data_IF_988040888118
#
_entry.id   IF_988040888118
#
_cell.length_a   1.000
_cell.length_b   1.000
_cell.length_c   1.000
_cell.angle_alpha   90.00
_cell.angle_beta   90.00
_cell.angle_gamma   90.00
#
_symmetry.space_group_name_H-M   'P 1'
#
loop_
_entity.id
_entity.type
_entity.pdbx_description
1 polymer ?
#
# COMPACT_ATOMS: atom_id res chain seq x y z
N UNK A 1 7.36 -10.52 33.94
CA UNK A 1 7.98 -10.32 32.58
C UNK A 1 6.98 -9.61 31.50
N UNK A 2 7.05 -8.49 31.58
CA UNK A 2 5.82 -7.62 30.84
C UNK A 2 6.22 -7.63 29.24
N UNK A 3 5.77 -8.46 29.04
CA UNK A 3 5.92 -8.60 27.04
C UNK A 3 5.41 -6.93 26.71
N UNK A 4 6.62 -5.99 26.29
CA UNK A 4 5.89 -5.23 25.58
C UNK A 4 5.44 -5.72 24.43
N UNK A 5 3.67 -4.88 23.89
CA UNK A 5 2.90 -5.35 23.11
C UNK A 5 4.01 -4.65 21.42
N UNK A 6 5.41 -4.97 21.29
CA UNK A 6 5.56 -5.09 19.70
C UNK A 6 4.60 -5.81 18.66
N UNK A 7 4.53 -5.05 18.21
CA UNK A 7 3.43 -5.38 17.03
C UNK A 7 3.92 -6.17 16.53
N UNK A 8 3.41 -7.55 16.23
CA UNK A 8 3.74 -8.66 15.78
C UNK A 8 3.28 -9.29 14.25
N UNK A 9 3.53 -9.88 13.75
CA UNK A 9 3.11 -10.43 12.39
C UNK A 9 2.78 -12.24 12.50
N UNK A 10 1.66 -12.34 12.00
CA UNK A 10 1.41 -13.82 12.14
C UNK A 10 1.08 -14.29 10.56
N UNK A 11 2.07 -14.80 10.19
CA UNK A 11 2.21 -15.19 8.66
C UNK A 11 1.39 -16.40 8.62
N UNK A 12 0.14 -16.87 7.90
CA UNK A 12 0.01 -18.75 7.44
C UNK A 12 -0.04 -18.80 6.11
N UNK A 13 0.57 -19.40 5.96
CA UNK A 13 0.65 -20.07 4.42
C UNK A 13 -0.26 -21.50 4.44
N UNK A 14 -1.22 -21.68 3.61
CA UNK A 14 -2.07 -22.93 3.59
C UNK A 14 -1.60 -23.45 2.10
N UNK A 15 -1.07 -24.68 2.00
CA UNK A 15 -1.63 -25.73 1.02
C UNK A 15 -2.35 -27.38 1.06
N UNK A 16 -2.23 -27.75 0.38
CA UNK A 16 -2.95 -29.27 0.19
C UNK A 16 -2.47 -30.12 1.47
N UNK A 17 -0.99 -29.78 1.64
CA UNK A 17 -0.29 -30.76 2.43
C UNK A 17 0.27 -30.38 3.73
N UNK A 18 0.11 -29.03 3.54
CA UNK A 18 1.13 -28.29 4.99
C UNK A 18 0.41 -26.79 5.19
N UNK A 19 0.48 -26.73 6.44
CA UNK A 19 0.03 -25.01 7.56
C UNK A 19 1.70 -24.78 8.17
N UNK A 20 1.95 -23.52 7.49
CA UNK A 20 3.08 -23.25 8.10
C UNK A 20 2.60 -21.75 8.60
N UNK A 21 3.16 -21.65 10.01
CA UNK A 21 3.05 -20.03 10.92
C UNK A 21 4.18 -19.44 10.90
N UNK A 22 4.53 -18.78 10.84
CA UNK A 22 5.50 -17.54 11.00
C UNK A 22 4.84 -16.47 12.02
N UNK A 23 5.77 -16.17 12.90
CA UNK A 23 5.61 -14.73 13.88
C UNK A 23 6.85 -13.77 12.92
N UNK A 24 6.94 -12.51 12.43
CA UNK A 24 7.50 -11.64 12.31
C UNK A 24 7.45 -10.35 12.65
N UNK A 25 8.59 -9.25 13.58
CA UNK A 25 8.31 -8.21 13.91
C UNK A 25 7.91 -6.79 12.68
N UNK A 26 6.97 -6.53 13.46
CA UNK A 26 6.21 -5.29 12.36
C UNK A 26 7.00 -4.05 12.39
N UNK A 27 7.58 -3.83 10.94
CA UNK A 27 8.06 -3.16 10.73
C UNK A 27 7.45 -1.62 10.50
N UNK A 28 7.98 -0.73 11.05
CA UNK A 28 6.89 0.41 11.50
C UNK A 28 7.37 1.55 10.75
N UNK A 29 6.55 2.53 9.78
CA UNK A 29 6.93 2.92 8.24
C UNK A 29 8.15 4.29 9.04
N UNK A 30 8.88 5.17 8.61
CA UNK A 30 9.72 5.97 8.91
C UNK A 30 8.86 7.19 8.19
N UNK A 31 9.36 8.08 8.90
CA UNK A 31 8.69 9.51 8.03
C UNK A 31 8.68 10.02 6.75
N UNK A 32 10.14 9.58 6.75
CA UNK A 32 10.18 9.46 4.79
C UNK A 32 10.13 8.39 4.41
N UNK A 33 8.71 8.11 4.39
CA UNK A 33 8.60 6.57 3.08
C UNK A 33 8.46 6.89 1.64
N UNK A 34 9.59 6.44 1.29
CA UNK A 34 9.23 6.92 -0.46
C UNK A 34 8.74 5.75 -1.25
N UNK A 35 8.54 5.71 -2.62
CA UNK A 35 8.15 4.88 -3.53
C UNK A 35 8.63 4.74 -4.67
N UNK A 36 9.29 3.82 -5.69
CA UNK A 36 9.31 3.64 -7.02
C UNK A 36 8.29 2.75 -8.11
N UNK A 37 8.31 3.09 -8.87
CA UNK A 37 7.41 2.52 -10.51
C UNK A 37 8.05 1.69 -10.83
N UNK A 38 7.21 0.78 -11.06
CA UNK A 38 7.48 -0.40 -12.01
C UNK A 38 6.54 -1.28 -12.56
N UNK A 39 6.37 -1.02 -13.92
CA UNK A 39 5.40 -1.25 -14.84
C UNK A 39 5.51 -2.97 -15.16
N UNK A 40 4.46 -3.39 -14.07
CA UNK A 40 4.31 -5.03 -13.36
C UNK A 40 2.97 -4.95 -13.08
N UNK A 41 2.02 -5.89 -13.45
CA UNK A 41 1.62 -6.42 -13.03
C UNK A 41 1.10 -7.86 -12.38
N UNK A 42 0.48 -8.04 -11.25
CA UNK A 42 0.47 -9.79 -10.72
C UNK A 42 -0.24 -10.30 -11.02
N UNK A 43 0.03 -11.56 -11.34
CA UNK A 43 -1.08 -12.39 -11.75
C UNK A 43 -1.99 -12.84 -10.95
N UNK A 44 -3.35 -12.79 -11.37
CA UNK A 44 -4.15 -12.98 -10.86
C UNK A 44 -3.94 -12.01 -9.85
N UNK A 45 -4.18 -10.48 -9.69
CA UNK A 45 -4.32 -9.74 -8.97
C UNK A 45 -5.00 -9.44 -8.31
N UNK A 46 -6.64 -10.07 -8.53
CA UNK A 46 -7.69 -9.88 -7.43
C UNK A 46 -7.77 -11.30 -6.12
N UNK A 47 -6.40 -12.02 -6.45
CA UNK A 47 -6.30 -13.50 -5.77
C UNK A 47 -4.92 -13.27 -4.76
N UNK A 48 -5.36 -13.18 -3.30
CA UNK A 48 -4.12 -13.38 -2.76
C UNK A 48 -3.40 -15.00 -2.38
N UNK A 49 -2.19 -14.98 -3.38
CA UNK A 49 -1.62 -16.05 -4.39
C UNK A 49 -0.27 -15.80 -3.36
N UNK A 50 0.03 -17.06 -3.24
CA UNK A 50 1.84 -16.92 -2.58
C UNK A 50 3.07 -16.94 -3.90
N UNK A 51 2.87 -16.80 -5.03
CA UNK A 51 3.25 -16.90 -6.10
C UNK A 51 4.04 -15.29 -6.42
N UNK A 52 4.62 -15.11 -5.39
CA UNK A 52 5.57 -13.88 -4.74
C UNK A 52 7.27 -13.64 -5.40
N UNK A 53 7.25 -14.67 -6.06
CA UNK A 53 9.03 -14.54 -6.26
C UNK A 53 9.15 -12.65 -7.02
N UNK A 54 8.55 -12.61 -8.34
CA UNK A 54 8.75 -11.42 -8.71
C UNK A 54 8.64 -10.08 -7.68
N UNK A 55 7.77 -10.19 -6.79
CA UNK A 55 7.34 -9.26 -5.80
C UNK A 55 8.32 -9.14 -4.73
N UNK A 56 8.88 -10.40 -4.07
CA UNK A 56 9.65 -10.67 -3.35
C UNK A 56 11.26 -9.74 -4.08
N UNK A 57 11.53 -10.15 -5.05
CA UNK A 57 12.80 -9.63 -5.85
C UNK A 57 12.46 -7.93 -6.03
N UNK A 58 11.53 -7.09 -6.30
CA UNK A 58 11.15 -5.88 -6.24
C UNK A 58 11.56 -5.55 -4.36
N UNK A 59 10.87 -5.84 -3.74
CA UNK A 59 11.24 -5.29 -2.84
C UNK A 59 12.31 -5.46 -1.87
N UNK A 60 12.74 -6.45 -2.43
CA UNK A 60 14.48 -6.61 -2.16
C UNK A 60 15.97 -5.66 -2.67
N UNK A 61 15.13 -5.47 -3.80
CA UNK A 61 16.16 -4.31 -4.59
C UNK A 61 16.29 -3.00 -3.95
N UNK A 62 14.84 -2.15 -3.50
CA UNK A 62 14.43 -1.51 -2.78
C UNK A 62 14.06 -1.28 -2.21
N UNK A 63 14.99 -1.72 -1.01
CA UNK A 63 14.48 -1.81 0.43
C UNK A 63 13.66 -1.29 1.53
N UNK A 64 12.68 -2.54 1.21
CA UNK A 64 11.46 -3.03 1.69
C UNK A 64 11.04 -2.07 3.25
N UNK A 65 11.87 -1.81 4.09
CA UNK A 65 11.44 -0.68 5.14
C UNK A 65 11.20 0.62 5.40
N UNK A 66 11.16 1.34 4.13
CA UNK A 66 11.03 2.47 3.99
C UNK A 66 10.77 3.23 2.60
N UNK A 67 10.59 2.02 1.97
CA UNK A 67 10.27 1.98 0.53
C UNK A 67 8.35 1.35 0.05
N UNK A 68 8.08 1.45 -0.73
CA UNK A 68 7.27 0.74 -1.60
C UNK A 68 7.59 0.52 -2.95
N UNK A 69 7.29 -0.44 -3.50
CA UNK A 69 7.36 -0.32 -5.26
C UNK A 69 5.79 0.17 -5.31
N UNK A 70 5.86 0.82 -6.48
CA UNK A 70 4.12 0.87 -7.21
C UNK A 70 4.11 0.42 -8.05
N UNK A 71 3.25 -0.58 -8.45
CA UNK A 71 3.30 -1.32 -9.94
C UNK A 71 1.94 -1.00 -10.67
N UNK A 72 2.75 -0.65 -12.12
CA UNK A 72 1.76 -0.37 -13.08
C UNK A 72 1.96 -1.22 -14.39
N UNK A 73 0.22 -0.89 -15.17
CA UNK A 73 0.25 -1.37 -16.38
C UNK A 73 -0.10 -0.66 -17.46
N UNK A 74 0.53 -0.69 -18.61
CA UNK A 74 0.05 0.64 -19.86
C UNK A 74 -0.22 2.17 -18.86
N UNK A 75 1.05 2.40 -18.15
CA UNK A 75 0.62 4.17 -17.90
C UNK A 75 0.04 3.80 -16.51
N UNK A 76 -1.03 2.78 -15.94
CA UNK A 76 -1.93 2.65 -15.03
C UNK A 76 -1.35 2.51 -13.99
N UNK A 77 -2.09 3.17 -12.28
CA UNK A 77 -1.74 2.64 -11.60
C UNK A 77 -2.13 1.83 -10.90
N UNK A 78 -1.63 0.37 -10.14
CA UNK A 78 -2.76 -0.34 -9.98
C UNK A 78 -3.00 -0.40 -8.44
N UNK A 79 -1.12 -0.71 -7.40
CA UNK A 79 -0.90 -1.16 -6.34
C UNK A 79 0.04 -1.14 -6.09
N UNK A 80 0.46 -1.17 -4.28
CA UNK A 80 2.03 -1.24 -4.23
C UNK A 80 2.07 -2.82 -3.85
N UNK A 81 3.04 -3.52 -4.32
CA UNK A 81 3.47 -5.08 -4.12
C UNK A 81 3.13 -5.36 -2.52
N UNK A 82 2.90 -4.79 -1.59
CA UNK A 82 2.19 -5.33 -0.18
C UNK A 82 0.92 -4.18 0.10
N UNK A 83 0.98 -3.38 -0.62
CA UNK A 83 -0.08 -2.50 -0.33
C UNK A 83 -1.00 -1.87 -1.53
N UNK A 84 -2.49 -1.57 -0.85
CA UNK A 84 -3.39 -0.36 -1.82
C UNK A 84 -2.79 0.96 -1.81
N UNK A 85 -3.71 1.40 -3.05
CA UNK A 85 -2.74 3.06 -2.94
C UNK A 85 -4.58 3.63 -2.97
N UNK A 86 -4.28 4.87 -2.32
CA UNK A 86 -5.72 6.07 -2.62
C UNK A 86 -4.72 6.91 -2.58
N UNK A 87 -5.30 7.87 -3.74
CA UNK A 87 -4.46 9.37 -4.40
C UNK A 87 -5.00 10.16 -3.69
N UNK A 88 -4.90 11.48 -3.33
CA UNK A 88 -5.62 12.72 -2.92
C UNK A 88 -5.51 13.77 -3.76
N UNK A 89 -6.77 14.52 -4.49
CA UNK A 89 -6.73 15.52 -5.16
C UNK A 89 -7.66 16.69 -4.74
N UNK A 90 -7.94 17.75 -4.24
CA UNK A 90 -8.55 18.56 -3.99
C UNK A 90 -9.39 17.85 -2.74
N UNK A 91 -8.77 17.49 -1.55
CA UNK A 91 -9.53 16.84 -0.34
C UNK A 91 -10.55 15.36 -0.99
N UNK A 92 -10.64 14.89 -2.35
CA UNK A 92 -11.38 13.92 -2.86
C UNK A 92 -10.56 12.87 -2.61
N UNK A 93 -10.69 11.31 -2.32
CA UNK A 93 -10.25 10.51 -2.08
C UNK A 93 -10.50 9.54 -3.71
N UNK A 94 -9.22 9.19 -4.21
CA UNK A 94 -9.09 8.25 -5.61
C UNK A 94 -8.62 7.00 -5.38
N UNK A 95 -9.30 5.86 -6.02
CA UNK A 95 -8.74 4.77 -6.38
C UNK A 95 -8.39 3.95 -7.08
N UNK A 96 -7.71 3.10 -7.61
CA UNK A 96 -7.96 2.60 -9.10
C UNK A 96 -8.91 1.46 -9.25
N UNK A 97 -9.34 1.19 -10.45
CA UNK A 97 -10.70 1.12 -10.45
C UNK A 97 -10.62 -0.58 -10.46
N UNK A 98 -9.77 -1.54 -10.86
CA UNK A 98 -9.27 -2.51 -11.31
C UNK A 98 -7.67 -3.00 -11.17
N UNK A 99 -7.50 -4.55 -11.29
CA UNK A 99 -6.10 -4.78 -11.25
C UNK A 99 -5.10 -4.93 -10.01
N UNK A 100 -6.28 -4.88 -9.13
CA UNK A 100 -5.54 -5.14 -7.56
C UNK A 100 -6.31 -5.58 -6.95
N UNK A 101 -5.18 -6.20 -5.54
CA UNK A 101 -5.75 -7.17 -4.63
C UNK A 101 -6.79 -6.09 -3.78
N UNK A 102 -7.93 -6.32 -3.15
CA UNK A 102 -8.87 -5.65 -1.95
C UNK A 102 -7.63 -6.30 -0.79
N UNK A 103 -7.35 -5.87 -0.44
CA UNK A 103 -6.41 -6.02 1.12
C UNK A 103 -7.73 -5.67 2.64
N UNK A 104 -7.35 -5.95 2.98
CA UNK A 104 -8.33 -6.02 4.56
C UNK A 104 -8.35 -4.55 4.84
N UNK A 105 -7.45 -3.54 5.12
CA UNK A 105 -6.82 -2.46 5.25
C UNK A 105 -7.96 -1.51 4.95
N UNK A 106 -7.65 -1.97 3.18
CA UNK A 106 -8.31 -0.96 2.50
C UNK A 106 -9.79 -1.53 2.40
N UNK A 107 -10.70 -2.42 2.93
CA UNK A 107 -11.87 -2.87 2.96
C UNK A 107 -12.30 -1.93 4.43
N UNK A 108 -11.53 -2.19 5.65
CA UNK A 108 -11.67 -1.35 6.57
C UNK A 108 -12.11 0.24 6.32
N UNK A 109 -11.23 0.53 6.00
CA UNK A 109 -11.04 2.29 5.64
C UNK A 109 -11.99 2.80 4.47
N UNK A 110 -12.76 1.83 3.76
CA UNK A 110 -13.75 2.06 2.74
C UNK A 110 -14.82 2.22 3.29
N UNK A 111 -14.94 1.42 4.55
CA UNK A 111 -16.48 1.18 5.19
C UNK A 111 -16.34 2.33 6.22
N UNK A 112 -15.37 2.64 7.24
CA UNK A 112 -15.11 3.60 8.29
C UNK A 112 -15.09 5.21 7.92
N UNK A 113 -14.72 5.25 6.62
CA UNK A 113 -14.45 6.42 6.19
C UNK A 113 -15.80 7.56 5.87
N UNK A 114 -15.57 8.31 6.26
CA UNK A 114 -17.27 9.03 5.77
C UNK A 114 -17.13 10.10 4.36
N UNK A 115 -15.64 10.13 3.87
CA UNK A 115 -15.66 10.66 2.79
C UNK A 115 -15.76 9.62 1.40
N UNK A 116 -16.68 9.64 0.62
CA UNK A 116 -16.93 9.01 -0.81
C UNK A 116 -15.23 8.91 -1.57
N UNK A 117 -15.06 7.37 -1.40
CA UNK A 117 -13.79 6.91 -2.28
C UNK A 117 -14.11 7.03 -3.96
N UNK A 118 -13.50 7.28 -4.47
CA UNK A 118 -13.99 7.60 -5.80
C UNK A 118 -13.05 6.39 -6.93
N UNK A 119 -13.86 5.25 -7.29
CA UNK A 119 -12.85 4.42 -8.41
C UNK A 119 -12.61 5.41 -9.52
N UNK A 120 -11.26 5.47 -9.91
CA UNK A 120 -10.79 6.53 -11.15
C UNK A 120 -9.22 5.74 -11.60
N UNK A 121 -9.27 5.86 -13.16
CA UNK A 121 -7.65 5.15 -13.79
C UNK A 121 -7.34 6.73 -13.85
N UNK A 122 -5.84 6.01 -12.28
CA UNK A 122 -5.13 6.79 -12.19
C UNK A 122 -3.72 6.71 -12.84
N UNK A 123 -3.12 7.83 -14.00
CA UNK A 123 -2.27 7.54 -14.63
C UNK A 123 -0.87 7.96 -13.80
N UNK A 124 0.21 7.42 -13.86
CA UNK A 124 1.61 7.74 -14.01
C UNK A 124 2.01 9.28 -14.22
N UNK A 125 1.67 9.32 -15.24
CA UNK A 125 1.63 11.21 -15.63
C UNK A 125 0.91 12.34 -15.34
N UNK A 126 -0.24 11.61 -14.52
CA UNK A 126 -0.93 12.26 -14.08
C UNK A 126 -0.94 12.48 -12.20
N UNK A 127 0.47 12.13 -12.00
CA UNK A 127 0.53 11.94 -10.49
C UNK A 127 0.74 13.30 -9.83
N UNK A 128 1.56 14.30 -10.47
CA UNK A 128 1.56 15.48 -9.87
C UNK A 128 0.54 16.56 -9.59
N UNK A 129 -0.74 16.08 -10.31
CA UNK A 129 -1.99 16.47 -9.47
C UNK A 129 -2.53 15.65 -8.29
N UNK A 130 -1.68 14.83 -7.40
CA UNK A 130 -2.15 14.39 -6.36
C UNK A 130 -1.13 15.27 -5.15
N UNK A 131 -2.03 15.87 -4.41
CA UNK A 131 -1.45 15.81 -3.09
C UNK A 131 -0.91 15.02 -2.32
N UNK A 132 -1.22 14.16 -1.83
CA UNK A 132 -1.08 13.13 -0.67
C UNK A 132 -1.06 11.34 -2.17
N UNK A 133 -0.34 10.30 -1.56
CA UNK A 133 -0.63 9.01 -2.38
C UNK A 133 -0.59 8.18 -0.83
N UNK A 134 -1.77 7.68 -0.30
CA UNK A 134 -1.44 6.80 0.71
C UNK A 134 -1.52 5.21 0.36
N UNK A 135 -0.69 5.04 1.31
CA UNK A 135 -0.45 2.96 1.11
C UNK A 135 -1.23 2.26 2.29
N UNK A 136 -1.86 1.42 1.62
CA UNK A 136 -3.08 0.78 3.07
C UNK A 136 -2.39 -0.71 2.94
N UNK A 137 -1.97 -1.08 3.68
CA UNK A 137 -1.20 -2.52 4.31
C UNK A 137 -1.58 -3.07 5.46
N UNK A 138 -2.16 -4.30 5.69
CA UNK A 138 -1.81 -4.60 6.94
C UNK A 138 -0.71 -5.07 7.55
N UNK A 139 0.27 -4.89 6.90
CA UNK A 139 1.93 -5.00 7.05
C UNK A 139 2.03 -3.31 7.32
N UNK A 140 1.80 -2.25 6.86
CA UNK A 140 3.12 -0.75 7.22
C UNK A 140 1.46 0.09 7.53
N UNK A 141 0.22 -0.79 7.85
CA UNK A 141 -0.90 0.09 8.19
C UNK A 141 -1.32 1.60 7.68
N UNK A 142 -1.20 2.23 7.63
CA UNK A 142 -1.84 3.75 6.55
C UNK A 142 -0.48 4.67 6.67
N UNK A 143 -0.04 4.63 5.18
CA UNK A 143 1.13 5.33 5.25
C UNK A 143 1.17 6.32 4.38
N UNK A 144 2.03 7.76 4.14
CA UNK A 144 1.76 8.63 3.52
C UNK A 144 3.09 8.87 2.63
N UNK A 145 2.87 8.10 1.70
CA UNK A 145 4.27 8.65 0.44
C UNK A 145 4.80 9.61 0.71
N UNK A 146 6.24 10.43 1.23
CA UNK A 146 7.11 11.22 0.81
C UNK A 146 7.43 12.05 -0.16
N UNK A 147 7.61 10.75 -0.81
CA UNK A 147 8.60 11.11 -2.21
C UNK A 147 8.50 9.72 -3.46
N UNK A 148 8.04 10.14 -4.78
CA UNK A 148 8.12 9.42 -6.33
C UNK A 148 9.48 9.76 -6.16
N UNK A 149 10.48 8.62 -6.22
CA UNK A 149 11.88 9.03 -6.96
C UNK A 149 11.67 9.06 -8.53
N UNK A 150 11.00 8.32 -9.39
CA UNK A 150 11.42 8.25 -10.71
C UNK A 150 10.83 9.17 -11.54
N UNK A 151 9.53 10.06 -10.58
CA UNK A 151 8.90 10.78 -11.59
C UNK A 151 9.63 12.44 -10.60
N UNK A 152 10.29 13.36 -9.19
CA UNK A 152 10.40 13.78 -9.18
C UNK A 152 8.85 13.98 -8.27
N UNK A 153 7.88 13.34 -7.82
CA UNK A 153 7.02 13.77 -6.88
C UNK A 153 7.07 13.78 -5.80
N UNK A 154 6.94 14.70 -5.14
CA UNK A 154 6.64 14.79 -3.52
C UNK A 154 5.45 15.16 -2.97
N UNK A 155 5.22 14.81 -1.76
CA UNK A 155 3.81 14.94 -1.12
C UNK A 155 3.55 16.41 -0.48
N UNK A 156 2.48 17.22 -1.04
CA UNK A 156 2.23 18.58 -0.43
C UNK A 156 1.01 18.39 0.81
N UNK A 157 0.40 17.61 1.27
CA UNK A 157 -0.55 17.46 2.63
C UNK A 157 -0.44 16.35 3.01
N UNK A 158 -0.81 16.53 4.32
CA UNK A 158 -1.02 15.31 4.96
C UNK A 158 -2.41 15.31 6.01
N UNK A 159 -3.12 16.02 5.35
CA UNK A 159 -4.32 15.88 5.93
C UNK A 159 -5.79 14.90 5.96
N UNK A 160 -5.57 14.36 4.79
CA UNK A 160 -6.43 13.07 4.51
C UNK A 160 -5.75 11.93 5.03
N UNK A 161 -4.18 11.98 4.98
CA UNK A 161 -3.38 10.86 5.75
C UNK A 161 -3.84 11.17 7.10
N UNK A 162 -3.87 12.21 7.69
CA UNK A 162 -3.81 11.85 9.54
C UNK A 162 -5.42 11.87 9.76
N UNK A 163 -6.51 12.17 8.92
CA UNK A 163 -7.97 11.92 8.81
C UNK A 163 -7.76 10.07 8.54
N UNK A 164 -7.37 9.44 7.87
CA UNK A 164 -7.23 8.32 7.35
C UNK A 164 -6.46 7.12 8.69
N UNK A 165 -5.36 7.74 8.75
CA UNK A 165 -4.71 6.82 10.15
C UNK A 165 -5.57 6.89 11.66
N UNK A 166 -5.70 7.90 11.90
CA UNK A 166 -7.03 8.07 13.11
C UNK A 166 -8.23 7.33 12.74
N UNK A 167 -9.00 6.93 11.64
CA UNK A 167 -9.80 5.79 11.67
C UNK A 167 -9.18 4.52 11.30
N UNK A 168 -8.00 4.26 11.31
CA UNK A 168 -7.01 3.39 11.47
C UNK A 168 -7.03 2.33 12.90
N UNK A 169 -6.34 3.03 14.06
CA UNK A 169 -5.82 3.59 15.26
C UNK A 169 -7.29 3.46 16.47
N UNK A 170 -8.33 3.02 15.35
CA UNK A 170 -9.45 3.10 16.16
C UNK A 170 -10.06 1.65 16.37
#
# INVERSE_FOLDING_TARGET
MRFSQKHTWQLIAINSKKISISLRPRVQPNKFFTATIVNYQRENPLLKNLYYKKIISLLEKNNNSNNEVILTKNDLILEGCTTNILCVCMKKIYMPITNYYKGMTLKYIVNKSRKKIIKRNILVKDLSLYEEILLLGSGKGVVNISAITDINWKKQSDSIYKETLSLYKK
#
